data_IF_318728971414
#
_entry.id   IF_318728971414
#
_cell.length_a   1.000
_cell.length_b   1.000
_cell.length_c   1.000
_cell.angle_alpha   90.00
_cell.angle_beta   90.00
_cell.angle_gamma   90.00
#
_symmetry.space_group_name_H-M   'P 1'
#
loop_
_entity.id
_entity.type
_entity.pdbx_description
1 polymer ?
#
# COMPACT_ATOMS: atom_id res chain seq x y z
N UNK A 1 -25.11 13.71 4.33
CA UNK A 1 -24.43 12.37 4.28
C UNK A 1 -22.49 12.44 4.27
N UNK A 2 -22.15 11.88 5.18
CA UNK A 2 -20.26 12.30 4.94
C UNK A 2 -19.78 11.30 3.72
N UNK A 3 -19.10 11.53 3.15
CA UNK A 3 -18.66 10.95 2.16
C UNK A 3 -17.27 9.92 2.88
N UNK A 4 -17.41 8.37 2.41
CA UNK A 4 -16.54 7.84 2.75
C UNK A 4 -14.66 8.04 2.82
N UNK A 5 -14.27 9.02 1.84
CA UNK A 5 -13.14 10.31 1.79
C UNK A 5 -13.42 11.16 3.66
N UNK A 6 -14.27 11.32 3.45
CA UNK A 6 -14.60 12.50 4.81
C UNK A 6 -14.36 11.75 6.09
N UNK A 7 -14.80 10.19 6.05
CA UNK A 7 -14.97 10.04 7.36
C UNK A 7 -13.57 9.30 7.87
N UNK A 8 -12.44 8.82 6.11
CA UNK A 8 -11.43 8.38 6.51
C UNK A 8 -10.23 9.74 7.63
N UNK A 9 -10.67 10.64 6.27
CA UNK A 9 -9.64 11.70 7.34
C UNK A 9 -10.24 12.46 8.06
N UNK A 10 -11.43 12.28 8.53
CA UNK A 10 -11.81 12.43 10.18
C UNK A 10 -10.92 11.78 11.23
N UNK A 11 -11.29 10.49 10.64
CA UNK A 11 -10.60 9.03 12.00
C UNK A 11 -9.06 9.78 11.78
N UNK A 12 -7.73 10.02 10.92
CA UNK A 12 -6.60 10.28 11.18
C UNK A 12 -6.11 11.54 11.68
N UNK A 13 -7.08 12.75 11.43
CA UNK A 13 -6.97 13.90 12.06
C UNK A 13 -7.46 13.79 13.50
N UNK A 14 -8.65 13.03 13.98
CA UNK A 14 -8.79 13.20 15.04
C UNK A 14 -8.61 12.08 16.26
N UNK A 15 -7.97 10.53 15.19
CA UNK A 15 -7.44 9.47 15.94
C UNK A 15 -6.78 8.92 15.37
N UNK A 16 -6.20 8.73 14.35
CA UNK A 16 -5.31 8.01 13.76
C UNK A 16 -3.88 7.70 14.15
N UNK A 17 -3.54 9.18 14.18
CA UNK A 17 -2.01 9.95 14.70
C UNK A 17 -1.92 10.50 16.15
N UNK A 18 -2.90 10.28 16.97
CA UNK A 18 -2.82 9.64 18.43
C UNK A 18 -1.82 9.34 18.57
N UNK A 19 -1.00 9.45 19.57
CA UNK A 19 -0.42 8.69 20.48
C UNK A 19 -0.79 8.15 21.48
N UNK A 20 -0.70 6.64 21.78
CA UNK A 20 -1.20 5.95 22.73
C UNK A 20 0.25 5.06 23.01
N UNK A 21 0.11 4.86 24.15
CA UNK A 21 1.28 3.70 24.54
C UNK A 21 2.40 3.52 24.11
N UNK A 22 2.92 4.81 23.49
CA UNK A 22 4.39 4.86 22.93
C UNK A 22 4.41 4.98 21.52
N UNK A 23 3.30 4.73 20.96
CA UNK A 23 3.07 4.54 19.24
C UNK A 23 1.48 5.43 19.01
N UNK A 24 1.60 5.76 17.73
CA UNK A 24 0.32 6.05 16.87
C UNK A 24 -0.76 5.01 17.39
N UNK A 25 -2.17 5.44 17.29
CA UNK A 25 -3.07 4.77 17.01
C UNK A 25 -3.17 3.69 15.66
N UNK A 26 -2.87 4.50 14.88
CA UNK A 26 -2.54 3.57 13.55
C UNK A 26 -1.30 2.15 13.47
N UNK A 27 -0.43 2.95 14.30
CA UNK A 27 0.57 1.64 14.51
C UNK A 27 -0.29 0.67 15.40
N UNK A 28 -0.97 0.95 16.11
CA UNK A 28 -1.42 -0.22 17.42
C UNK A 28 -2.39 -0.91 16.29
N UNK A 29 -3.27 -0.35 15.51
CA UNK A 29 -4.49 -1.01 14.56
C UNK A 29 -3.65 -1.57 13.52
N UNK A 30 -2.87 -1.13 12.84
CA UNK A 30 -1.95 -1.81 11.50
C UNK A 30 -0.73 -1.99 11.44
N UNK A 31 0.09 -1.04 12.47
CA UNK A 31 1.50 -1.83 12.43
C UNK A 31 1.44 -3.06 12.91
N UNK A 32 2.30 -3.43 12.71
CA UNK A 32 3.19 -5.11 12.44
C UNK A 32 4.26 -4.81 14.09
N UNK A 33 4.20 -5.18 15.03
CA UNK A 33 5.03 -5.40 16.35
C UNK A 33 6.00 -6.66 15.99
N UNK A 34 7.40 -5.50 15.93
CA UNK A 34 8.54 -6.59 15.39
C UNK A 34 9.17 -7.54 15.81
N UNK A 35 8.22 -8.51 16.36
CA UNK A 35 8.49 -9.18 16.96
C UNK A 35 8.87 -10.64 16.64
N UNK A 36 10.04 -11.42 16.13
CA UNK A 36 10.37 -12.00 15.86
C UNK A 36 10.95 -12.54 14.50
N UNK A 37 12.27 -13.28 13.61
CA UNK A 37 13.17 -13.43 12.86
C UNK A 37 12.71 -13.81 11.95
N UNK A 38 10.68 -14.24 11.84
CA UNK A 38 10.22 -14.27 10.67
C UNK A 38 9.72 -13.09 9.69
N UNK A 39 9.45 -12.21 10.90
CA UNK A 39 8.94 -10.33 10.69
C UNK A 39 9.94 -9.87 9.99
N UNK A 40 11.12 -9.90 10.63
CA UNK A 40 12.58 -9.18 9.67
C UNK A 40 12.68 -9.56 8.44
N UNK A 41 12.69 -10.75 8.57
CA UNK A 41 13.02 -11.46 7.07
C UNK A 41 11.79 -10.95 5.80
N UNK A 42 10.54 -10.94 6.31
CA UNK A 42 9.43 -10.31 5.34
C UNK A 42 9.42 -9.12 5.20
N UNK A 43 9.59 -8.15 6.33
CA UNK A 43 10.05 -6.63 6.09
C UNK A 43 11.11 -6.53 5.22
N UNK A 44 11.76 -7.25 5.25
CA UNK A 44 13.37 -7.33 4.26
C UNK A 44 12.37 -7.70 3.18
N UNK A 45 12.31 -8.45 2.65
CA UNK A 45 11.76 -9.32 1.37
C UNK A 45 11.06 -8.19 0.53
N UNK A 46 9.52 -7.90 1.41
CA UNK A 46 8.78 -6.19 1.06
C UNK A 46 9.83 -5.14 0.51
N UNK A 47 10.50 -5.09 1.71
CA UNK A 47 11.41 -3.91 0.92
C UNK A 47 11.93 -4.02 -0.13
N UNK A 48 12.86 -5.13 -0.18
CA UNK A 48 14.03 -5.26 -1.41
C UNK A 48 12.93 -5.10 -2.40
N UNK A 49 11.28 -5.57 -2.19
CA UNK A 49 10.98 -5.98 -3.57
C UNK A 49 10.47 -4.13 -4.26
N UNK A 50 9.95 -3.43 -3.52
CA UNK A 50 9.61 -2.13 -3.05
C UNK A 50 10.78 -1.70 -4.05
N UNK A 51 12.22 -1.66 -3.50
CA UNK A 51 12.96 -1.16 -3.73
C UNK A 51 13.82 -1.81 -5.28
N UNK A 52 13.44 -2.74 -5.88
CA UNK A 52 13.83 -3.24 -6.67
C UNK A 52 12.60 -2.79 -7.91
N UNK A 53 11.20 -2.27 -7.78
CA UNK A 53 10.30 -1.94 -8.60
C UNK A 53 10.53 -0.19 -9.02
N UNK A 54 11.03 0.41 -7.74
CA UNK A 54 11.41 2.06 -8.12
C UNK A 54 12.47 2.03 -8.53
N UNK A 55 13.66 1.15 -8.09
CA UNK A 55 15.04 0.84 -9.26
C UNK A 55 14.74 0.78 -11.10
N UNK A 56 13.26 0.51 -11.43
CA UNK A 56 13.21 0.43 -12.44
C UNK A 56 13.33 2.03 -13.28
N UNK A 57 12.83 2.90 -12.32
CA UNK A 57 12.89 4.47 -13.30
C UNK A 57 14.14 5.26 -13.20
N UNK A 58 15.31 4.33 -12.56
CA UNK A 58 16.81 4.54 -12.03
C UNK A 58 17.33 4.94 -11.11
N UNK A 59 18.19 5.58 -10.74
CA UNK A 59 18.77 5.81 -9.52
C UNK A 59 18.56 7.55 -9.25
N UNK A 60 18.72 8.02 -8.06
CA UNK A 60 18.46 9.40 -7.45
C UNK A 60 17.02 10.22 -7.97
N UNK A 61 15.93 9.15 -7.42
CA UNK A 61 14.71 9.78 -8.30
C UNK A 61 14.19 10.70 -7.62
N UNK A 62 13.19 11.50 -7.82
CA UNK A 62 12.32 12.74 -7.96
C UNK A 62 11.02 11.93 -7.27
N UNK A 63 10.97 11.31 -5.92
CA UNK A 63 10.23 10.63 -6.09
C UNK A 63 8.47 10.96 -5.28
N UNK A 64 7.39 11.04 -5.18
CA UNK A 64 6.22 11.34 -5.03
C UNK A 64 5.70 9.58 -3.83
N UNK A 65 5.54 10.74 -2.68
CA UNK A 65 4.95 9.17 -1.86
C UNK A 65 3.24 9.94 -1.83
N UNK A 66 2.12 9.17 -2.03
CA UNK A 66 0.95 9.10 -1.81
C UNK A 66 0.34 9.00 -0.80
N UNK A 67 -0.52 9.23 0.45
CA UNK A 67 -0.49 8.51 1.70
C UNK A 67 0.03 8.52 2.42
N UNK A 68 1.91 9.59 2.58
CA UNK A 68 2.54 9.45 3.54
C UNK A 68 2.40 9.32 4.81
N UNK A 69 0.92 9.78 4.99
CA UNK A 69 0.35 9.55 6.67
C UNK A 69 1.50 10.73 7.44
N UNK A 70 1.68 9.95 8.64
CA UNK A 70 2.55 10.44 9.86
C UNK A 70 3.25 9.49 9.86
N UNK A 71 3.76 8.88 8.94
CA UNK A 71 4.74 7.49 9.04
C UNK A 71 5.72 7.81 7.59
N UNK A 72 5.88 7.98 6.76
CA UNK A 72 6.55 8.34 5.40
C UNK A 72 7.71 7.63 5.39
N UNK A 73 7.87 6.63 3.94
CA UNK A 73 8.51 5.60 3.83
C UNK A 73 10.20 6.05 4.01
N UNK A 74 10.76 6.08 4.91
CA UNK A 74 12.15 6.70 5.14
C UNK A 74 12.97 5.58 4.42
N UNK A 75 12.66 4.81 4.37
CA UNK A 75 13.96 3.30 3.89
C UNK A 75 14.12 3.72 2.37
N UNK A 76 13.29 4.34 1.71
CA UNK A 76 13.73 4.52 0.34
C UNK A 76 14.39 6.02 0.20
N UNK A 77 14.78 6.34 1.16
CA UNK A 77 15.24 8.22 0.84
C UNK A 77 16.85 7.70 0.10
N UNK A 78 17.66 6.84 0.39
CA UNK A 78 18.66 6.16 -0.06
C UNK A 78 18.72 6.12 -2.37
N UNK A 79 17.51 5.80 -2.33
CA UNK A 79 16.86 5.95 -3.71
C UNK A 79 17.30 7.09 -4.44
N UNK A 80 16.43 8.55 -3.58
CA UNK A 80 16.52 9.40 -3.64
C UNK A 80 16.74 10.90 -4.40
N UNK A 81 16.70 11.82 -5.02
CA UNK A 81 17.51 13.00 -5.29
C UNK A 81 16.59 13.89 -5.04
N UNK A 82 15.80 13.77 -4.42
CA UNK A 82 14.08 14.40 -3.95
C UNK A 82 12.86 13.60 -3.54
N UNK A 83 11.97 14.18 -2.16
CA UNK A 83 11.29 13.59 -1.97
C UNK A 83 9.95 14.61 -1.75
N UNK A 84 8.87 14.11 -2.61
CA UNK A 84 7.63 14.32 -1.80
C UNK A 84 6.70 13.63 -1.15
N UNK A 85 6.17 14.06 -0.29
CA UNK A 85 5.12 13.36 0.30
C UNK A 85 3.97 14.27 0.56
N UNK A 86 2.88 13.62 0.03
CA UNK A 86 1.38 14.10 0.16
C UNK A 86 0.72 12.82 1.09
N UNK A 87 -0.38 13.89 1.56
CA UNK A 87 -1.53 13.70 2.15
C UNK A 87 -2.84 14.19 2.27
N UNK A 88 -4.05 13.89 2.70
CA UNK A 88 -4.93 14.79 3.22
C UNK A 88 -5.48 15.28 4.78
N UNK A 89 -4.53 14.23 5.76
CA UNK A 89 -4.19 14.65 7.32
C UNK A 89 -3.02 15.71 7.20
N UNK A 90 -3.60 16.80 7.72
CA UNK A 90 -2.66 18.07 7.83
C UNK A 90 -2.07 17.14 9.40
N UNK A 91 -2.63 16.77 10.31
CA UNK A 91 -1.66 15.87 11.36
C UNK A 91 -0.85 14.95 11.13
N UNK A 92 -1.19 13.98 10.40
CA UNK A 92 -0.28 12.79 9.74
C UNK A 92 0.72 13.96 9.40
N UNK A 93 0.67 15.29 8.38
CA UNK A 93 2.12 15.76 7.50
C UNK A 93 2.44 16.26 8.84
N UNK A 94 2.28 16.66 9.52
CA UNK A 94 3.39 17.71 10.74
C UNK A 94 4.11 16.72 10.90
N UNK A 95 3.50 15.28 11.58
CA UNK A 95 4.58 14.28 12.72
C UNK A 95 5.26 13.81 11.11
N UNK A 96 4.86 13.93 9.53
CA UNK A 96 6.07 13.47 8.70
C UNK A 96 6.82 14.60 8.26
N UNK A 97 6.75 15.70 8.67
CA UNK A 97 7.53 17.44 9.02
C UNK A 97 8.72 16.70 9.73
N UNK A 98 8.39 16.70 11.00
CA UNK A 98 9.23 16.57 12.32
C UNK A 98 9.99 14.68 12.27
N UNK A 99 9.70 14.20 11.62
CA UNK A 99 10.25 13.04 11.05
C UNK A 99 11.46 12.86 10.37
N UNK A 100 11.28 13.89 9.48
CA UNK A 100 11.96 14.64 8.54
C UNK A 100 13.38 15.42 8.72
N UNK A 101 13.09 16.20 9.48
CA UNK A 101 13.79 17.56 10.02
C UNK A 101 15.28 17.27 10.21
N UNK A 102 15.58 15.70 10.10
CA UNK A 102 17.35 15.93 9.90
C UNK A 102 17.67 15.12 8.69
N UNK A 103 16.41 14.94 7.85
CA UNK A 103 16.91 14.98 6.05
C UNK A 103 17.65 15.30 5.47
N UNK A 104 18.30 14.97 5.22
CA UNK A 104 19.41 15.63 4.48
C UNK A 104 19.18 16.11 2.70
N UNK A 105 18.51 15.22 2.08
CA UNK A 105 18.03 15.46 0.96
C UNK A 105 16.89 16.40 0.46
N UNK A 106 16.75 17.12 -0.70
CA UNK A 106 15.46 18.15 -0.50
C UNK A 106 14.16 17.35 -0.46
N UNK A 107 13.31 17.51 0.56
CA UNK A 107 11.99 17.31 0.63
C UNK A 107 11.08 18.31 1.29
N UNK A 108 9.27 17.72 0.60
CA UNK A 108 8.47 18.68 0.82
C UNK A 108 7.42 17.11 1.37
N UNK A 109 5.96 18.45 1.98
CA UNK A 109 4.84 17.87 2.35
C UNK A 109 3.92 18.83 2.22
N UNK A 110 2.93 18.28 1.45
CA UNK A 110 1.59 19.06 0.78
C UNK A 110 0.48 18.15 1.52
N UNK A 111 -0.37 18.63 1.70
CA UNK A 111 -1.91 18.49 1.66
C UNK A 111 -2.47 18.30 0.36
N UNK A 112 -2.63 17.18 -0.17
CA UNK A 112 -3.52 16.93 -1.49
C UNK A 112 -4.55 15.75 -1.35
N UNK A 113 -5.46 16.06 -2.51
CA UNK A 113 -6.31 14.81 -2.94
C UNK A 113 -5.55 14.41 -3.79
N UNK A 114 -5.12 12.69 -3.81
CA UNK A 114 -4.51 11.69 -4.57
C UNK A 114 -5.24 11.95 -5.88
N UNK A 115 -6.65 12.17 -5.54
CA UNK A 115 -7.59 11.58 -7.32
C UNK A 115 -7.43 13.14 -7.85
N UNK A 116 -6.86 14.27 -7.62
CA UNK A 116 -6.30 15.58 -8.59
C UNK A 116 -5.11 15.92 -8.16
N UNK A 117 -3.63 15.51 -8.33
CA UNK A 117 -2.72 15.89 -7.52
C UNK A 117 -2.24 17.27 -7.98
N UNK A 118 -2.04 18.56 -7.19
CA UNK A 118 -1.61 20.04 -7.93
C UNK A 118 0.13 19.77 -8.13
N UNK A 119 0.08 18.60 -9.21
CA UNK A 119 1.26 18.48 -9.87
C UNK A 119 1.44 18.31 -11.00
N UNK A 120 2.28 19.08 -12.23
CA UNK A 120 2.10 18.83 -13.55
C UNK A 120 2.54 17.09 -13.92
N UNK A 121 2.04 17.08 -15.10
CA UNK A 121 2.26 15.89 -15.86
C UNK A 121 3.83 15.51 -16.14
N UNK A 122 4.42 14.31 -15.82
CA UNK A 122 5.79 13.94 -15.72
C UNK A 122 6.43 14.47 -14.86
N UNK A 123 6.14 15.34 -13.69
CA UNK A 123 6.99 15.72 -12.23
C UNK A 123 7.65 15.08 -12.21
N UNK A 124 7.58 13.98 -11.97
CA UNK A 124 8.42 12.51 -10.74
C UNK A 124 8.79 11.56 -11.99
N UNK A 125 10.03 11.31 -11.37
CA UNK A 125 10.34 9.59 -11.38
C UNK A 125 10.32 8.84 -10.79
N UNK A 126 9.37 8.49 -10.27
CA UNK A 126 8.54 7.50 -9.85
C UNK A 126 7.18 7.91 -8.53
N UNK A 127 6.63 7.30 -8.59
CA UNK A 127 5.20 7.36 -7.71
C UNK A 127 5.16 6.49 -6.90
N UNK A 128 5.27 6.32 -5.42
CA UNK A 128 4.68 4.86 -4.41
C UNK A 128 3.94 5.80 -3.86
N UNK A 129 3.02 4.59 -3.89
CA UNK A 129 1.85 4.64 -2.95
C UNK A 129 1.18 3.21 -2.34
N UNK A 130 1.18 3.55 -0.79
CA UNK A 130 0.96 2.45 0.29
C UNK A 130 0.38 2.12 1.09
N UNK A 131 -0.84 1.17 0.80
CA UNK A 131 -1.59 0.90 1.91
C UNK A 131 -3.02 1.98 1.94
N UNK A 132 -3.15 3.00 0.72
CA UNK A 132 -3.94 4.09 1.01
C UNK A 132 -5.30 3.49 -0.10
N UNK A 133 -5.07 2.82 -1.41
CA UNK A 133 -5.86 3.01 -2.45
C UNK A 133 -7.32 2.33 -1.56
N UNK A 134 -7.30 1.51 -1.07
CA UNK A 134 -8.49 0.44 -0.62
C UNK A 134 -9.25 1.47 0.51
N UNK A 135 -9.07 2.66 1.15
CA UNK A 135 -9.37 3.32 1.41
C UNK A 135 -10.14 4.05 0.96
N UNK A 136 -9.93 4.67 -0.30
CA UNK A 136 -10.99 5.28 -1.26
C UNK A 136 -11.88 4.56 -1.51
N UNK A 137 -13.62 4.75 -0.98
CA UNK A 137 -14.59 3.65 -1.35
C UNK A 137 -15.64 3.84 -2.52
N UNK A 138 -15.34 5.27 -2.82
CA UNK A 138 -15.90 5.30 -4.27
C UNK A 138 -14.55 4.92 -5.83
N UNK A 139 -14.73 3.90 -6.17
CA UNK A 139 -14.41 3.38 -7.28
C UNK A 139 -14.32 4.04 -8.32
N UNK A 140 -14.74 5.14 -8.46
CA UNK A 140 -14.34 6.45 -9.62
C UNK A 140 -13.58 7.17 -9.16
N UNK A 141 -13.74 7.33 -7.80
CA UNK A 141 -12.47 8.13 -7.27
C UNK A 141 -11.04 7.11 -7.15
N UNK A 142 -10.96 6.28 -7.08
CA UNK A 142 -10.09 4.94 -7.06
C UNK A 142 -9.43 5.23 -8.56
N UNK A 143 -9.70 4.87 -9.57
CA UNK A 143 -9.53 5.16 -10.84
C UNK A 143 -9.15 6.49 -11.45
N UNK A 144 -9.19 7.54 -10.84
CA UNK A 144 -9.32 9.15 -10.45
C UNK A 144 -7.65 9.16 -10.13
N UNK A 145 -7.50 8.60 -8.93
CA UNK A 145 -6.53 8.35 -8.16
C UNK A 145 -5.33 7.75 -8.79
N UNK A 146 -5.33 6.52 -9.39
CA UNK A 146 -4.77 5.94 -10.40
C UNK A 146 -4.79 6.49 -12.07
N UNK A 147 -4.99 6.89 -12.37
CA UNK A 147 -5.02 7.94 -13.03
C UNK A 147 -4.06 9.18 -13.39
N UNK A 148 -4.33 9.81 -11.93
CA UNK A 148 -3.35 10.81 -11.43
C UNK A 148 -1.92 10.12 -11.29
N UNK A 149 -1.75 9.09 -10.48
CA UNK A 149 -0.30 8.62 -10.49
C UNK A 149 0.21 8.21 -11.96
N UNK A 150 -0.54 7.75 -12.73
CA UNK A 150 0.26 7.59 -14.16
C UNK A 150 0.84 9.26 -14.15
N UNK A 151 -0.48 10.17 -14.53
CA UNK A 151 0.04 11.75 -15.07
C UNK A 151 1.32 12.19 -14.85
N UNK A 152 1.46 11.58 -13.25
CA UNK A 152 2.35 12.64 -12.89
C UNK A 152 3.46 12.31 -13.03
N UNK A 153 3.70 10.87 -13.04
CA UNK A 153 5.29 9.88 -13.49
C UNK A 153 5.73 10.99 -15.22
N UNK A 154 6.92 10.88 -14.78
CA UNK A 154 7.23 11.14 -16.64
C UNK A 154 7.43 9.75 -17.44
N UNK A 155 7.28 9.97 -18.70
CA UNK A 155 7.68 8.93 -19.47
C UNK A 155 8.86 7.90 -18.91
N UNK A 156 9.04 6.61 -18.47
CA UNK A 156 9.89 5.68 -18.65
C UNK A 156 10.04 5.60 -17.25
N UNK A 157 9.41 6.69 -16.31
CA UNK A 157 9.89 6.22 -14.98
C UNK A 157 8.95 5.11 -14.63
N UNK A 158 8.09 5.20 -13.32
CA UNK A 158 7.56 3.84 -12.64
C UNK A 158 6.43 4.56 -11.91
N UNK A 159 5.16 3.59 -11.64
CA UNK A 159 4.64 3.82 -10.48
C UNK A 159 4.64 2.47 -9.39
N UNK A 160 4.39 2.37 -8.34
CA UNK A 160 4.66 1.38 -7.39
C UNK A 160 3.32 1.74 -6.43
N UNK A 161 2.47 0.35 -6.61
CA UNK A 161 1.11 0.49 -5.56
C UNK A 161 1.41 -0.49 -5.01
N UNK A 162 1.06 -0.23 -3.79
CA UNK A 162 0.74 -1.37 -2.91
C UNK A 162 -0.46 -1.48 -2.38
N UNK A 163 -1.38 -2.79 -2.38
CA UNK A 163 -2.70 -2.36 -2.34
C UNK A 163 -3.24 -4.08 -1.99
N UNK A 164 -4.20 -3.99 -1.14
CA UNK A 164 -5.34 -4.87 -0.53
C UNK A 164 -5.59 -5.98 -1.83
N UNK A 165 -5.17 -7.30 -1.81
CA UNK A 165 -6.28 -8.01 -2.43
C UNK A 165 -7.31 -8.55 -1.68
N UNK A 166 -8.70 -8.61 -2.32
CA UNK A 166 -9.57 -8.73 -1.82
C UNK A 166 -10.41 -9.93 -1.67
N UNK A 167 -9.61 -10.93 -2.65
CA UNK A 167 -9.86 -12.52 -2.64
C UNK A 167 -8.56 -13.39 -1.94
N UNK A 168 -7.65 -13.32 -1.01
CA UNK A 168 -6.74 -14.21 -0.85
C UNK A 168 -6.96 -15.58 -0.47
N UNK A 169 -5.97 -16.22 -0.46
CA UNK A 169 -5.72 -17.57 0.06
C UNK A 169 -7.02 -17.90 1.38
N UNK A 170 -6.66 -16.65 1.91
CA UNK A 170 -7.50 -16.78 3.44
C UNK A 170 -8.97 -16.47 3.38
N UNK A 171 -9.39 -16.06 2.08
CA UNK A 171 -11.05 -15.47 1.92
C UNK A 171 -12.10 -16.63 2.31
N UNK A 172 -12.00 -17.52 1.84
CA UNK A 172 -13.05 -18.75 2.49
C UNK A 172 -12.80 -18.61 4.40
N UNK A 173 -11.77 -18.45 4.88
CA UNK A 173 -12.30 -18.42 6.38
C UNK A 173 -12.94 -17.19 6.84
N UNK A 174 -12.28 -16.08 5.96
CA UNK A 174 -12.73 -14.94 6.40
C UNK A 174 -14.23 -14.86 5.90
N UNK A 175 -14.73 -15.46 4.76
CA UNK A 175 -15.79 -15.47 4.85
C UNK A 175 -16.84 -15.84 6.08
N UNK A 176 -16.16 -17.72 6.12
CA UNK A 176 -17.15 -18.07 7.12
C UNK A 176 -17.09 -17.27 8.36
N UNK A 177 -16.05 -17.00 8.69
CA UNK A 177 -15.83 -16.06 10.00
C UNK A 177 -16.64 -14.87 10.21
N UNK A 178 -17.22 -14.17 8.78
CA UNK A 178 -18.51 -13.15 8.90
C UNK A 178 -18.99 -13.84 9.12
N UNK A 179 -19.98 -14.54 8.41
CA UNK A 179 -21.17 -15.16 8.10
C UNK A 179 -21.87 -15.65 9.78
N UNK A 180 -20.61 -16.36 10.47
CA UNK A 180 -20.66 -16.41 12.12
C UNK A 180 -20.58 -15.17 12.91
N UNK A 181 -20.10 -14.08 12.71
CA UNK A 181 -19.91 -13.11 13.34
C UNK A 181 -21.79 -12.22 13.15
N UNK A 182 -22.23 -12.67 12.28
CA UNK A 182 -23.83 -11.92 11.76
C UNK A 182 -24.64 -12.78 12.72
N UNK A 183 -24.34 -13.65 13.59
CA UNK A 183 -25.33 -14.41 14.29
C UNK A 183 -25.39 -13.59 15.59
N UNK A 184 -26.50 -13.36 15.93
CA UNK A 184 -26.89 -12.53 17.72
C UNK A 184 -25.28 -12.62 18.50
N UNK A 185 -25.41 -14.13 18.61
CA UNK A 185 -24.83 -14.48 20.29
C UNK A 185 -22.78 -13.98 19.82
N UNK A 186 -22.74 -14.16 18.72
CA UNK A 186 -21.21 -14.33 17.96
C UNK A 186 -20.75 -12.81 17.92
N UNK A 187 -21.85 -11.96 17.01
CA UNK A 187 -21.68 -11.06 16.70
C UNK A 187 -21.70 -10.12 17.69
N UNK A 188 -22.42 -10.18 18.84
CA UNK A 188 -22.26 -9.24 20.27
C UNK A 188 -21.21 -9.27 20.58
N UNK A 189 -20.58 -10.06 21.36
CA UNK A 189 -18.91 -10.67 21.41
C UNK A 189 -17.92 -10.36 20.38
N UNK A 190 -18.01 -10.31 19.53
CA UNK A 190 -17.36 -9.17 18.68
C UNK A 190 -17.23 -8.22 18.41
N UNK A 191 -18.19 -7.66 18.66
CA UNK A 191 -18.66 -5.85 18.41
C UNK A 191 -18.26 -5.39 20.12
N UNK A 192 -18.26 -6.49 21.08
CA UNK A 192 -17.41 -5.47 22.17
C UNK A 192 -16.22 -5.67 22.14
N UNK A 193 -15.55 -6.11 20.96
CA UNK A 193 -14.03 -6.05 21.34
C UNK A 193 -13.38 -5.23 20.31
N UNK A 194 -14.53 -4.45 19.24
CA UNK A 194 -13.83 -3.86 18.43
C UNK A 194 -13.96 -2.06 19.19
N UNK A 195 -13.07 -1.11 19.85
CA UNK A 195 -12.58 -0.09 20.33
C UNK A 195 -12.95 1.25 19.28
N UNK A 196 -13.00 0.69 17.77
CA UNK A 196 -12.70 1.77 17.09
C UNK A 196 -13.65 1.44 15.71
N UNK A 197 -14.25 3.12 15.61
CA UNK A 197 -14.88 2.78 14.36
C UNK A 197 -14.14 2.02 12.99
N UNK A 198 -14.97 0.90 12.07
CA UNK A 198 -14.08 0.13 10.91
C UNK A 198 -13.70 1.90 10.30
N UNK A 199 -12.23 1.79 9.58
CA UNK A 199 -12.54 2.78 8.57
C UNK A 199 -12.45 2.03 7.07
N UNK A 200 -13.29 3.20 6.59
CA UNK A 200 -13.50 2.67 5.25
C UNK A 200 -12.75 1.78 4.48
N UNK A 201 -13.14 0.56 4.28
CA UNK A 201 -12.28 -0.22 3.57
C UNK A 201 -12.69 -0.84 1.78
N UNK A 202 -12.47 -0.28 0.89
CA UNK A 202 -12.87 -1.09 -0.28
C UNK A 202 -11.87 -1.41 -1.16
N UNK A 203 -11.18 -2.86 -1.20
CA UNK A 203 -10.27 -2.92 -2.20
C UNK A 203 -10.94 -3.66 -3.48
N UNK A 204 -10.10 -3.17 -4.06
CA UNK A 204 -10.66 -3.34 -5.79
C UNK A 204 -9.89 -4.82 -5.73
N UNK A 205 -10.85 -5.82 -7.17
CA UNK A 205 -10.04 -6.80 -8.09
C UNK A 205 -8.65 -5.96 -8.33
N UNK A 206 -7.16 -7.26 -8.05
CA UNK A 206 -6.65 -7.07 -9.17
C UNK A 206 -6.02 -6.75 -10.32
N UNK A 207 -6.99 -7.43 -11.08
CA UNK A 207 -7.31 -7.29 -12.57
C UNK A 207 -8.27 -6.08 -12.55
N UNK A 208 -8.50 -5.08 -11.98
CA UNK A 208 -10.00 -3.94 -11.87
C UNK A 208 -8.18 -3.57 -11.76
N UNK A 209 -7.40 -3.22 -10.92
CA UNK A 209 -6.33 -1.85 -11.06
C UNK A 209 -5.41 -2.40 -12.01
N UNK A 210 -5.12 -3.51 -12.28
CA UNK A 210 -4.17 -3.64 -13.81
C UNK A 210 -4.66 -3.21 -14.96
N UNK A 211 -6.10 -3.33 -15.36
CA UNK A 211 -6.52 -2.73 -16.16
C UNK A 211 -6.81 -1.29 -16.60
N UNK A 212 -6.34 -0.16 -15.03
CA UNK A 212 -6.75 1.02 -15.15
C UNK A 212 -4.85 1.15 -15.43
N UNK A 213 -4.19 0.85 -14.85
CA UNK A 213 -2.35 1.07 -14.47
C UNK A 213 -2.09 1.11 -16.21
N UNK A 214 -2.86 -0.01 -16.87
CA UNK A 214 -2.02 -0.37 -18.21
C UNK A 214 -2.20 0.77 -19.67
N UNK A 215 -3.18 1.70 -18.99
CA UNK A 215 -3.16 3.01 -19.79
C UNK A 215 -1.85 3.63 -19.86
N UNK A 216 -1.08 3.71 -18.52
CA UNK A 216 0.51 4.21 -18.14
C UNK A 216 1.01 3.15 -19.28
N UNK A 217 1.37 1.87 -19.66
CA UNK A 217 2.20 1.20 -19.95
C UNK A 217 2.16 -0.50 -19.27
N UNK A 218 3.12 -1.37 -19.58
CA UNK A 218 2.79 -2.82 -19.08
C UNK A 218 3.10 -2.34 -17.27
N UNK A 219 2.36 -3.64 -16.98
CA UNK A 219 2.24 -3.32 -15.53
C UNK A 219 2.34 -4.87 -15.01
N UNK A 220 3.31 -4.95 -14.20
CA UNK A 220 3.96 -6.12 -13.48
C UNK A 220 3.11 -6.43 -12.07
N UNK A 221 3.03 -7.74 -11.49
CA UNK A 221 1.99 -7.83 -10.63
C UNK A 221 2.81 -9.06 -9.82
N UNK A 222 3.15 -8.72 -8.49
CA UNK A 222 3.83 -9.65 -7.64
C UNK A 222 3.32 -9.75 -6.20
N UNK A 223 3.28 -10.89 -4.94
CA UNK A 223 3.01 -10.59 -3.38
C UNK A 223 3.79 -9.55 -3.33
N UNK A 224 2.81 -8.68 -2.20
CA UNK A 224 3.78 -7.68 -1.25
C UNK A 224 4.00 -8.76 -0.20
N UNK A 225 3.15 -9.94 0.47
CA UNK A 225 3.21 -10.60 1.42
C UNK A 225 2.41 -11.80 1.26
N UNK A 226 2.38 -13.18 1.22
CA UNK A 226 1.71 -14.39 0.82
C UNK A 226 0.93 -14.40 2.45
N UNK A 227 1.13 -14.02 4.02
CA UNK A 227 0.39 -14.58 4.92
C UNK A 227 0.31 -13.05 5.65
N UNK A 228 -1.11 -13.17 6.06
CA UNK A 228 -1.74 -12.34 6.93
C UNK A 228 -0.83 -12.63 8.53
N UNK A 229 -0.81 -11.23 8.95
CA UNK A 229 -0.85 -10.54 10.70
C UNK A 229 -1.09 -11.85 11.26
N UNK A 230 -2.32 -13.00 10.91
CA UNK A 230 -2.78 -13.77 11.91
C UNK A 230 -2.32 -15.10 11.75
N UNK A 231 -1.78 -15.00 10.34
CA UNK A 231 -1.07 -16.06 10.27
C UNK A 231 0.25 -16.72 10.70
N UNK A 232 0.95 -15.62 10.87
CA UNK A 232 1.94 -15.26 11.57
C UNK A 232 2.28 -15.68 12.82
N UNK A 233 1.07 -14.86 13.50
CA UNK A 233 1.07 -15.02 14.88
C UNK A 233 0.65 -16.56 15.37
N UNK A 234 -0.25 -17.33 14.72
CA UNK A 234 -0.19 -18.72 14.63
C UNK A 234 0.47 -19.43 14.51
N UNK A 235 1.25 -19.33 13.33
CA UNK A 235 2.54 -20.21 12.61
C UNK A 235 3.87 -20.50 14.05
N UNK A 236 3.84 -18.66 14.37
CA UNK A 236 5.00 -18.85 15.46
C UNK A 236 4.74 -19.78 17.10
N UNK A 237 3.56 -19.79 17.21
CA UNK A 237 2.98 -20.82 17.98
C UNK A 237 2.84 -22.03 17.89
N UNK A 238 3.40 -22.75 16.95
CA UNK A 238 3.66 -24.11 16.36
C UNK A 238 5.19 -24.38 16.11
N UNK A 239 5.49 -24.55 16.81
CA UNK A 239 7.51 -24.84 16.85
C UNK A 239 7.18 -25.02 15.94
N UNK A 240 7.43 -26.63 15.47
CA UNK A 240 8.36 -27.28 14.41
C UNK A 240 7.51 -27.36 13.06
N UNK A 241 6.26 -27.64 13.19
CA UNK A 241 5.15 -27.48 12.13
C UNK A 241 4.94 -25.98 11.57
N UNK A 242 5.28 -25.03 12.51
CA UNK A 242 5.13 -23.33 11.90
C UNK A 242 6.57 -23.27 11.24
N UNK A 243 7.82 -23.50 11.54
CA UNK A 243 8.58 -23.39 10.86
C UNK A 243 8.84 -24.38 9.45
N UNK A 244 8.54 -25.14 9.25
CA UNK A 244 8.22 -25.86 8.29
C UNK A 244 7.23 -25.16 7.25
N UNK A 245 5.88 -24.97 7.77
CA UNK A 245 5.32 -24.46 6.66
C UNK A 245 5.56 -22.78 6.52
N UNK A 246 6.15 -22.43 7.44
CA UNK A 246 6.74 -21.06 7.13
C UNK A 246 7.89 -21.28 5.78
N UNK A 247 8.81 -22.35 5.93
CA UNK A 247 9.63 -22.58 4.58
C UNK A 247 9.24 -22.86 3.66
N UNK A 248 8.06 -23.72 3.72
CA UNK A 248 6.99 -23.86 2.27
C UNK A 248 6.52 -22.76 1.43
N UNK A 249 5.64 -21.69 2.34
CA UNK A 249 5.46 -20.10 2.07
C UNK A 249 5.94 -19.79 1.49
N UNK A 250 7.63 -19.29 2.42
CA UNK A 250 8.50 -18.75 1.87
C UNK A 250 8.97 -18.85 0.49
N UNK A 251 8.78 -20.14 0.42
CA UNK A 251 9.66 -21.28 -1.12
C UNK A 251 8.76 -20.40 -2.22
N UNK A 252 7.50 -20.72 -2.07
CA UNK A 252 6.51 -20.29 -3.23
C UNK A 252 6.36 -18.70 -3.22
N UNK A 253 6.91 -18.03 -2.14
CA UNK A 253 6.94 -16.59 -2.73
C UNK A 253 8.04 -15.95 -3.44
N UNK A 254 9.16 -16.44 -2.71
CA UNK A 254 10.21 -16.31 -3.67
C UNK A 254 10.22 -17.01 -5.07
N UNK A 255 10.36 -18.16 -5.29
CA UNK A 255 10.34 -18.67 -6.86
C UNK A 255 8.94 -18.67 -7.35
N UNK A 256 7.48 -18.29 -7.05
CA UNK A 256 6.27 -17.95 -7.43
C UNK A 256 5.62 -16.72 -7.16
N UNK A 257 6.68 -15.38 -7.37
CA UNK A 257 6.25 -14.18 -6.63
C UNK A 257 4.76 -13.90 -7.22
N UNK A 258 4.65 -13.75 -9.10
CA UNK A 258 3.10 -13.46 -9.25
C UNK A 258 2.20 -14.35 -9.21
N UNK A 259 2.16 -15.60 -8.57
CA UNK A 259 1.18 -16.60 -8.77
C UNK A 259 0.87 -16.58 -7.03
N UNK A 260 1.76 -16.13 -6.17
CA UNK A 260 1.67 -15.88 -5.11
C UNK A 260 1.05 -13.97 -4.56
N UNK A 261 1.36 -13.79 -5.65
CA UNK A 261 0.40 -12.29 -5.71
C UNK A 261 -0.96 -12.57 -5.75
N UNK A 262 -1.88 -13.24 -6.05
CA UNK A 262 -3.20 -14.24 -6.01
C UNK A 262 -3.85 -14.91 -4.78
N UNK A 263 -2.74 -15.19 -4.30
CA UNK A 263 -2.57 -16.00 -2.86
C UNK A 263 -2.57 -14.48 -1.72
N UNK A 264 -1.79 -13.96 -1.27
CA UNK A 264 -1.16 -12.80 -0.49
C UNK A 264 -2.23 -11.82 -0.52
N UNK A 265 -2.33 -11.68 0.68
CA UNK A 265 -3.09 -10.31 1.04
C UNK A 265 -2.67 -9.25 0.86
N UNK A 266 -1.94 -8.26 0.29
CA UNK A 266 -1.46 -7.62 -0.10
C UNK A 266 -0.66 -7.79 -1.86
N UNK A 267 -0.58 -6.52 -2.63
CA UNK A 267 0.03 -7.12 -4.01
C UNK A 267 0.71 -5.51 -4.13
N UNK A 268 2.24 -5.71 -5.00
CA UNK A 268 2.62 -5.39 -5.60
C UNK A 268 2.76 -4.51 -6.83
N UNK A 269 1.82 -3.66 -7.17
CA UNK A 269 1.65 -2.93 -8.62
C UNK A 269 2.51 -2.26 -9.41
N UNK A 270 2.93 -2.77 -10.05
CA UNK A 270 4.42 -1.52 -11.06
C UNK A 270 4.14 -1.73 -12.33
N UNK A 271 3.55 -0.02 -12.29
CA UNK A 271 3.17 0.17 -14.08
C UNK A 271 4.79 1.34 -14.40
N UNK A 272 4.99 0.87 -15.26
CA UNK A 272 6.13 1.62 -16.17
C UNK A 272 5.44 2.24 -17.02
N UNK A 273 5.49 3.99 -16.74
CA UNK A 273 5.41 4.62 -17.77
C UNK A 273 5.54 4.73 -19.28
N UNK A 274 4.82 4.11 -20.63
CA UNK A 274 5.80 3.91 -22.20
C UNK A 274 6.47 5.17 -22.12
N UNK A 275 7.75 4.80 -22.61
CA UNK A 275 8.25 6.05 -23.43
C UNK A 275 7.95 6.69 -24.19
N UNK A 276 8.03 8.12 -24.60
CA UNK A 276 7.19 9.44 -25.45
C UNK A 276 7.80 8.85 -26.63
N UNK A 277 7.41 8.14 -27.74
CA UNK A 277 7.51 7.29 -29.02
C UNK A 277 6.63 5.99 -28.98
N UNK A 278 6.37 5.12 -28.15
CA UNK A 278 6.36 3.80 -28.17
C UNK A 278 4.44 4.04 -28.13
N UNK A 279 3.71 4.86 -28.00
CA UNK A 279 2.64 4.92 -28.18
C UNK A 279 1.67 4.89 -29.61
N UNK A 280 3.04 6.14 -30.74
CA UNK A 280 2.59 6.25 -32.18
C UNK A 280 2.41 4.73 -33.29
N UNK A 281 3.32 3.96 -32.16
CA UNK A 281 3.30 2.73 -33.20
C UNK A 281 2.03 2.09 -32.81
N UNK A 282 1.30 2.19 -32.21
CA UNK A 282 0.59 1.30 -31.95
C UNK A 282 -1.01 1.98 -32.28
N UNK A 283 -1.06 2.81 -32.56
CA UNK A 283 -1.80 3.45 -33.08
C UNK A 283 -2.43 3.44 -34.66
N UNK A 284 -1.29 2.60 -35.45
CA UNK A 284 -0.87 2.70 -36.88
C UNK A 284 -1.30 1.40 -37.27
N UNK A 285 -1.07 0.45 -36.59
CA UNK A 285 -1.09 -1.30 -36.58
C UNK A 285 -2.62 -1.77 -36.57
N UNK A 286 -3.44 -0.42 -36.04
CA UNK A 286 -5.18 -1.15 -36.15
C UNK A 286 -5.75 -0.21 -37.36
#
# INVERSE_FOLDING_TARGET
MVTGTQQTQRFYDETGWKEQDGASVDHHLFGVKEDGPIRVELHRLHQDRIRSALSQAGTKLNLLECGCGGNPERQLLDLCSRYTGVDFSETGLRMARSAFANVAIPHEFRTADVCALPFGDGTFDAVYCSHLIYHIVDPAAQDAALAEFVRVVRPGGVVVLIAANPRPLAFPMRLARRLMADTPLVGSMLNRLRSSPPLPYKPMPIGWMRRRLVRGGPVEVIAADIPSTSFYRNVTEFKGLGKLLWKSVRWLDVNYPKLSAYLGNYVILTCRKAAAGTMVQRASAT
#
